data_IF_257616099773
#
_entry.id   IF_257616099773
#
_cell.length_a   1.000
_cell.length_b   1.000
_cell.length_c   1.000
_cell.angle_alpha   90.00
_cell.angle_beta   90.00
_cell.angle_gamma   90.00
#
_symmetry.space_group_name_H-M   'P 1'
#
loop_
_entity.id
_entity.type
_entity.pdbx_description
1 polymer ?
#
# COMPACT_ATOMS: atom_id res chain seq x y z
N UNK A 1 -43.42 -39.09 17.10
CA UNK A 1 -43.37 -37.28 16.64
C UNK A 1 -41.83 -37.05 17.56
N UNK A 2 -41.14 -36.43 16.62
CA UNK A 2 -39.61 -36.11 16.60
C UNK A 2 -39.71 -34.86 17.90
N UNK A 3 -39.56 -34.63 19.02
CA UNK A 3 -39.76 -33.94 19.67
C UNK A 3 -39.21 -32.63 19.28
N UNK A 4 -39.65 -31.76 19.71
CA UNK A 4 -39.88 -29.86 18.88
C UNK A 4 -39.02 -29.39 19.26
N UNK A 5 -38.00 -29.71 20.61
CA UNK A 5 -36.66 -29.39 20.68
C UNK A 5 -35.13 -29.79 19.82
N UNK A 6 -35.51 -31.11 19.57
CA UNK A 6 -34.61 -32.00 18.16
C UNK A 6 -34.40 -31.31 16.99
N UNK A 7 -35.63 -30.52 16.89
CA UNK A 7 -36.07 -29.95 15.42
C UNK A 7 -35.25 -28.49 15.42
N UNK A 8 -35.62 -27.81 16.67
CA UNK A 8 -35.17 -26.48 16.40
C UNK A 8 -33.50 -26.36 16.75
N UNK A 9 -32.96 -27.63 17.13
CA UNK A 9 -31.43 -27.49 17.48
C UNK A 9 -30.90 -27.38 16.10
N UNK A 10 -31.63 -28.58 15.02
CA UNK A 10 -31.00 -28.73 14.37
C UNK A 10 -31.10 -27.60 13.65
N UNK A 11 -32.29 -26.62 13.17
CA UNK A 11 -31.94 -25.41 12.63
C UNK A 11 -31.07 -24.26 13.05
N UNK A 12 -30.89 -24.31 14.61
CA UNK A 12 -29.42 -23.39 15.39
C UNK A 12 -28.44 -24.16 14.48
N UNK A 13 -28.22 -25.21 14.42
CA UNK A 13 -26.59 -25.54 13.74
C UNK A 13 -26.61 -25.23 12.79
N UNK A 14 -27.68 -25.38 11.57
CA UNK A 14 -27.94 -24.97 10.18
C UNK A 14 -27.68 -23.33 10.16
N UNK A 15 -28.42 -23.01 10.79
CA UNK A 15 -28.08 -21.37 11.08
C UNK A 15 -26.19 -20.92 10.80
N UNK A 16 -25.89 -21.14 12.28
CA UNK A 16 -24.17 -21.36 12.64
C UNK A 16 -23.70 -21.67 11.84
N UNK A 17 -23.78 -23.09 11.48
CA UNK A 17 -22.83 -23.01 10.28
C UNK A 17 -22.82 -22.44 8.84
N UNK A 18 -24.00 -22.20 8.51
CA UNK A 18 -24.49 -21.20 7.28
C UNK A 18 -23.59 -19.95 7.41
N UNK A 19 -24.04 -19.14 8.91
CA UNK A 19 -23.00 -18.01 9.34
C UNK A 19 -21.29 -18.32 9.19
N UNK A 20 -21.29 -19.01 9.78
CA UNK A 20 -19.52 -19.61 9.63
C UNK A 20 -19.13 -19.74 7.77
N UNK A 21 -19.83 -20.00 6.88
CA UNK A 21 -19.49 -20.75 5.91
C UNK A 21 -19.80 -19.30 5.12
N UNK A 22 -20.78 -18.48 5.56
CA UNK A 22 -20.91 -17.01 4.74
C UNK A 22 -19.71 -16.12 4.86
N UNK A 23 -19.28 -16.21 6.33
CA UNK A 23 -18.19 -15.47 6.91
C UNK A 23 -16.92 -15.17 6.32
N UNK A 24 -16.40 -16.99 5.90
CA UNK A 24 -15.17 -17.66 5.42
C UNK A 24 -15.25 -17.31 3.80
N UNK A 25 -16.70 -17.17 3.33
CA UNK A 25 -16.43 -16.89 1.79
C UNK A 25 -16.67 -15.41 1.51
N UNK A 26 -17.06 -14.63 2.84
CA UNK A 26 -16.75 -13.11 2.12
C UNK A 26 -15.23 -12.68 2.63
N UNK A 27 -14.51 -13.82 3.08
CA UNK A 27 -12.86 -13.71 3.54
C UNK A 27 -12.18 -13.86 2.22
N UNK A 28 -12.45 -14.97 1.70
CA UNK A 28 -12.35 -15.68 0.11
C UNK A 28 -12.99 -14.43 -0.45
N UNK A 29 -13.57 -13.61 -0.82
CA UNK A 29 -14.25 -12.79 -1.96
C UNK A 29 -12.84 -11.89 -1.98
N UNK A 30 -13.11 -11.21 -0.86
CA UNK A 30 -12.14 -10.13 -0.21
C UNK A 30 -10.28 -10.47 -0.45
N UNK A 31 -10.12 -11.40 -0.54
CA UNK A 31 -8.90 -11.72 -0.84
C UNK A 31 -8.37 -11.73 -2.18
N UNK A 32 -9.25 -12.60 -2.73
CA UNK A 32 -9.22 -12.30 -4.72
C UNK A 32 -9.54 -11.03 -5.02
N UNK A 33 -10.45 -10.50 -4.73
CA UNK A 33 -10.32 -8.84 -5.06
C UNK A 33 -9.27 -8.30 -4.71
N UNK A 34 -8.56 -7.82 -3.65
CA UNK A 34 -7.72 -7.54 -3.34
C UNK A 34 -6.42 -7.66 -3.98
N UNK A 35 -6.02 -9.04 -4.74
CA UNK A 35 -5.31 -9.44 -5.12
C UNK A 35 -5.42 -9.08 -6.19
N UNK A 36 -6.33 -8.69 -7.20
CA UNK A 36 -6.91 -8.51 -8.60
C UNK A 36 -6.14 -6.72 -8.12
N UNK A 37 -6.39 -6.38 -7.21
CA UNK A 37 -6.14 -4.47 -7.49
C UNK A 37 -4.57 -4.36 -6.86
N UNK A 38 -3.68 -5.59 -6.25
CA UNK A 38 -2.73 -5.02 -5.56
C UNK A 38 -1.49 -5.08 -6.94
N UNK A 39 -0.67 -4.39 -6.70
CA UNK A 39 0.32 -3.96 -7.65
C UNK A 39 1.29 -5.32 -7.72
N UNK A 40 1.56 -5.50 -8.53
CA UNK A 40 2.56 -7.08 -8.63
C UNK A 40 4.25 -6.56 -8.06
N UNK A 41 4.70 -7.45 -7.38
CA UNK A 41 5.95 -7.26 -6.61
C UNK A 41 6.75 -6.57 -7.31
N UNK A 42 7.17 -7.10 -8.72
CA UNK A 42 8.15 -6.22 -9.65
C UNK A 42 7.43 -4.64 -10.06
N UNK A 43 6.53 -4.41 -9.99
CA UNK A 43 5.76 -3.66 -10.27
C UNK A 43 5.62 -2.67 -9.22
N UNK A 44 6.16 -2.77 -7.91
CA UNK A 44 5.64 -1.92 -6.42
C UNK A 44 6.64 -0.49 -6.99
N UNK A 45 5.89 0.49 -6.56
CA UNK A 45 6.15 1.75 -6.83
C UNK A 45 7.43 2.14 -6.00
N UNK A 46 7.57 1.65 -4.92
CA UNK A 46 8.62 1.45 -4.06
C UNK A 46 10.04 0.43 -4.46
N UNK A 47 9.61 -0.29 -5.02
CA UNK A 47 10.70 -1.06 -5.89
C UNK A 47 11.33 -0.37 -6.77
N UNK A 48 10.34 -0.19 -7.86
CA UNK A 48 10.77 1.09 -8.45
C UNK A 48 11.73 2.12 -8.81
N UNK A 49 11.40 2.60 -7.19
CA UNK A 49 12.23 4.08 -6.75
C UNK A 49 13.57 3.81 -6.26
N UNK A 50 13.76 2.56 -5.57
CA UNK A 50 14.82 2.13 -5.22
C UNK A 50 15.88 1.56 -6.07
N UNK A 51 15.29 0.67 -6.95
CA UNK A 51 16.07 0.11 -8.17
C UNK A 51 16.54 1.52 -8.75
N UNK A 52 15.79 2.36 -9.01
CA UNK A 52 16.23 3.44 -9.88
C UNK A 52 17.45 4.45 -9.40
N UNK A 53 17.25 4.42 -8.18
CA UNK A 53 18.54 4.85 -6.64
C UNK A 53 19.75 4.13 -7.19
N UNK A 54 19.76 3.44 -7.07
CA UNK A 54 20.62 1.67 -7.34
C UNK A 54 21.52 2.02 -8.98
N UNK A 55 20.65 1.81 -9.62
CA UNK A 55 21.03 2.31 -11.32
C UNK A 55 21.42 3.18 -11.13
N UNK A 56 21.06 4.64 -10.86
CA UNK A 56 21.39 6.08 -11.46
C UNK A 56 22.65 5.85 -10.85
N UNK A 57 23.72 5.94 -12.21
CA UNK A 57 24.81 6.43 -11.79
C UNK A 57 25.46 7.67 -12.50
N UNK A 58 26.80 8.57 -12.20
CA UNK A 58 27.04 8.95 -12.88
C UNK A 58 28.49 8.56 -13.67
N UNK A 59 28.00 8.80 -14.91
CA UNK A 59 29.40 9.07 -16.11
C UNK A 59 30.30 9.21 -15.72
N UNK A 60 31.91 8.63 -16.40
CA UNK A 60 32.61 9.17 -16.54
C UNK A 60 33.26 10.79 -17.02
N UNK A 61 31.61 10.70 -18.16
CA UNK A 61 31.80 11.95 -18.63
C UNK A 61 30.65 13.34 -17.72
N UNK A 62 30.37 12.64 -16.50
CA UNK A 62 29.95 13.98 -15.69
C UNK A 62 28.55 13.90 -15.98
N UNK A 63 27.63 12.96 -16.31
CA UNK A 63 26.62 12.90 -16.42
C UNK A 63 25.72 12.00 -15.81
N UNK A 64 24.73 12.10 -15.16
CA UNK A 64 24.03 10.84 -14.81
C UNK A 64 23.40 9.93 -16.14
N UNK A 65 23.21 8.36 -15.57
CA UNK A 65 22.76 7.57 -17.06
C UNK A 65 22.31 6.71 -15.79
N UNK A 66 21.02 6.40 -16.70
CA UNK A 66 20.35 5.18 -16.22
C UNK A 66 20.45 4.06 -17.42
N UNK A 67 20.66 2.49 -16.67
CA UNK A 67 20.30 1.72 -17.57
C UNK A 67 19.03 1.48 -18.63
N UNK A 68 19.32 0.95 -19.58
CA UNK A 68 18.24 0.53 -20.74
C UNK A 68 17.27 0.21 -20.29
N UNK A 69 17.31 -1.00 -19.08
CA UNK A 69 16.30 -1.50 -18.18
C UNK A 69 15.31 -1.02 -17.28
N UNK A 70 16.36 -0.08 -16.75
CA UNK A 70 15.59 0.96 -15.92
C UNK A 70 14.97 2.20 -16.13
N UNK A 71 15.61 2.43 -17.36
CA UNK A 71 14.29 3.46 -18.27
C UNK A 71 13.48 2.89 -18.86
N UNK A 72 13.34 1.66 -19.50
CA UNK A 72 12.31 1.55 -20.05
C UNK A 72 11.18 0.87 -18.86
N UNK A 73 11.25 0.56 -17.70
CA UNK A 73 10.83 0.56 -16.60
C UNK A 73 10.21 1.47 -16.38
N UNK A 74 11.23 2.38 -15.75
CA UNK A 74 9.86 4.21 -15.54
C UNK A 74 9.12 4.39 -16.83
N UNK A 75 9.42 4.36 -18.47
CA UNK A 75 8.78 5.01 -19.24
C UNK A 75 7.40 3.76 -19.53
N UNK A 76 7.59 2.39 -18.84
CA UNK A 76 6.66 1.19 -19.18
C UNK A 76 5.13 1.64 -18.14
N UNK A 77 5.72 2.15 -17.02
CA UNK A 77 5.10 2.56 -15.60
C UNK A 77 4.51 3.77 -15.76
N UNK A 78 4.82 4.91 -16.70
CA UNK A 78 4.40 5.85 -16.94
C UNK A 78 5.10 6.77 -15.97
N UNK A 79 6.25 6.78 -15.23
CA UNK A 79 7.09 7.09 -14.06
C UNK A 79 7.89 7.89 -14.84
N UNK A 80 8.07 9.06 -13.66
CA UNK A 80 9.19 10.58 -14.01
C UNK A 80 10.28 9.88 -13.00
N UNK A 81 11.26 10.48 -13.27
CA UNK A 81 12.08 10.62 -12.04
C UNK A 81 13.47 11.64 -12.11
N UNK A 82 13.14 12.49 -10.70
CA UNK A 82 14.70 13.17 -10.33
C UNK A 82 15.53 13.04 -9.47
N UNK A 83 16.74 13.65 -9.55
CA UNK A 83 17.84 13.33 -8.07
C UNK A 83 18.24 14.63 -7.48
N UNK A 84 18.02 14.64 -6.27
CA UNK A 84 18.23 15.92 -5.66
C UNK A 84 19.29 15.59 -5.14
N UNK A 85 20.16 16.38 -4.95
CA UNK A 85 21.59 16.73 -4.77
C UNK A 85 21.41 16.66 -3.57
N UNK A 86 22.77 16.14 -2.58
CA UNK A 86 22.59 15.93 -0.83
C UNK A 86 22.95 17.25 -0.23
N UNK A 87 23.70 18.18 -1.28
CA UNK A 87 24.78 18.92 -0.39
C UNK A 87 23.95 20.26 -0.88
N UNK A 88 23.43 20.74 -2.34
CA UNK A 88 22.75 21.58 -2.97
C UNK A 88 21.24 22.11 -2.74
N UNK A 89 20.54 20.36 -2.73
CA UNK A 89 19.44 20.17 -2.40
C UNK A 89 18.38 20.44 -3.96
N UNK A 90 19.28 20.64 -5.17
CA UNK A 90 18.41 20.92 -5.96
C UNK A 90 18.63 19.64 -6.85
N UNK A 91 17.86 20.01 -8.08
CA UNK A 91 17.55 18.60 -8.68
C UNK A 91 19.16 18.82 -10.13
N UNK A 92 19.95 17.69 -9.86
CA UNK A 92 21.30 17.48 -10.71
C UNK A 92 20.35 16.44 -11.96
N UNK A 93 19.64 16.11 -12.09
CA UNK A 93 19.43 15.38 -13.06
C UNK A 93 17.70 14.95 -12.83
N UNK A 94 17.38 14.67 -14.22
CA UNK A 94 15.69 14.41 -14.17
C UNK A 94 15.23 13.93 -15.61
N UNK A 95 14.43 13.05 -15.81
CA UNK A 95 13.51 12.23 -17.16
C UNK A 95 13.12 13.30 -18.14
N UNK A 96 13.41 13.35 -19.31
CA UNK A 96 12.51 13.83 -20.45
C UNK A 96 10.83 14.45 -20.07
N UNK A 97 10.22 13.36 -19.45
CA UNK A 97 8.73 13.54 -18.99
C UNK A 97 8.77 13.84 -17.34
N UNK A 98 8.92 14.71 -16.45
CA UNK A 98 9.19 15.38 -15.96
C UNK A 98 8.25 16.46 -16.14
N UNK A 99 6.96 16.59 -15.24
CA UNK A 99 5.78 17.68 -15.11
C UNK A 99 6.27 18.97 -14.92
N UNK A 100 6.14 20.24 -15.65
CA UNK A 100 6.80 21.35 -15.60
C UNK A 100 5.86 22.11 -14.21
N UNK A 101 5.05 21.03 -13.24
CA UNK A 101 5.03 21.50 -12.13
C UNK A 101 5.70 21.88 -10.64
N UNK A 102 6.78 20.48 -11.31
CA UNK A 102 8.25 19.99 -10.31
C UNK A 102 9.20 21.17 -10.04
N UNK A 103 9.41 21.33 -8.80
CA UNK A 103 10.45 21.90 -8.62
C UNK A 103 11.60 21.62 -8.81
N UNK A 104 12.52 22.66 -9.13
CA UNK A 104 14.11 22.15 -9.11
C UNK A 104 15.04 22.35 -8.45
N UNK A 105 14.54 23.33 -7.23
CA UNK A 105 15.16 23.69 -5.92
C UNK A 105 14.18 22.99 -4.67
N UNK A 106 14.93 22.27 -3.34
CA UNK A 106 14.14 21.76 -2.16
C UNK A 106 14.68 21.98 -1.09
N UNK A 107 13.47 22.45 -0.29
CA UNK A 107 14.65 22.74 1.21
C UNK A 107 14.37 21.20 1.77
N UNK A 108 14.82 20.94 3.19
CA UNK A 108 15.57 19.86 3.89
C UNK A 108 13.84 19.43 4.18
N UNK A 109 12.36 21.11 4.65
CA UNK A 109 11.31 20.41 4.75
C UNK A 109 10.40 19.48 3.65
N UNK A 110 10.81 20.20 2.74
CA UNK A 110 10.00 19.37 1.27
C UNK A 110 10.97 18.25 1.34
N UNK A 111 12.44 17.66 1.47
CA UNK A 111 12.78 16.48 1.94
C UNK A 111 11.51 15.37 2.66
N UNK A 112 11.89 15.87 3.77
CA UNK A 112 11.22 15.73 4.69
C UNK A 112 9.45 14.76 4.28
N UNK A 113 8.97 15.95 3.20
CA UNK A 113 7.54 15.73 3.11
C UNK A 113 7.63 14.44 1.63
N UNK A 114 8.67 14.29 1.48
CA UNK A 114 8.94 13.39 0.02
C UNK A 114 8.45 12.10 0.44
N UNK A 115 9.16 11.65 1.64
CA UNK A 115 9.04 10.15 2.37
C UNK A 115 7.88 9.52 2.40
N UNK A 116 6.69 10.39 3.14
CA UNK A 116 5.39 10.21 2.97
C UNK A 116 4.58 11.09 2.02
N UNK A 117 4.66 11.66 1.04
CA UNK A 117 3.84 12.41 0.42
C UNK A 117 3.65 12.17 -1.26
N UNK A 118 3.06 13.07 -1.65
CA UNK A 118 3.16 13.78 -3.31
C UNK A 118 3.84 14.99 -3.51
N UNK A 119 3.88 15.29 -4.64
CA UNK A 119 4.48 16.32 -5.42
C UNK A 119 4.06 16.64 -6.53
N UNK A 120 2.77 18.24 -6.04
CA UNK A 120 1.65 18.59 -6.50
C UNK A 120 0.84 17.73 -6.97
N UNK A 121 0.39 16.94 -6.25
CA UNK A 121 -0.59 15.72 -5.98
C UNK A 121 -0.25 14.46 -6.80
N UNK A 122 1.33 14.16 -7.39
CA UNK A 122 1.66 13.47 -7.79
C UNK A 122 2.42 12.10 -7.04
N UNK A 123 1.90 11.27 -6.98
CA UNK A 123 2.11 10.19 -5.85
C UNK A 123 4.13 9.93 -6.11
N UNK A 124 4.40 10.10 -5.13
CA UNK A 124 6.28 9.73 -5.03
C UNK A 124 6.56 8.72 -4.36
N UNK A 125 8.10 8.19 -4.30
CA UNK A 125 8.22 7.42 -3.92
C UNK A 125 10.23 7.73 -3.90
N UNK A 126 10.92 7.33 -2.78
CA UNK A 126 12.14 7.98 -2.72
C UNK A 126 13.12 6.53 -3.13
N UNK A 127 13.88 6.66 -3.81
CA UNK A 127 15.26 5.56 -3.83
C UNK A 127 16.76 6.27 -3.32
N UNK A 128 17.60 5.63 -2.75
CA UNK A 128 18.50 6.15 -1.90
C UNK A 128 19.74 6.33 -3.14
N UNK A 129 20.64 7.29 -2.95
CA UNK A 129 21.19 7.42 -4.49
C UNK A 129 22.69 7.94 -3.28
N UNK A 130 23.88 7.22 -3.87
CA UNK A 130 25.09 8.18 -3.45
C UNK A 130 25.55 8.96 -3.34
N UNK A 131 25.05 10.12 -4.37
CA UNK A 131 25.01 11.65 -4.32
C UNK A 131 23.67 12.36 -3.83
N UNK A 132 22.57 11.31 -3.71
CA UNK A 132 21.06 12.20 -3.22
C UNK A 132 20.39 11.54 -2.74
N UNK A 133 19.10 12.02 -2.93
CA UNK A 133 17.67 11.34 -3.23
C UNK A 133 17.21 11.15 -4.38
N UNK A 134 16.92 10.02 -4.92
CA UNK A 134 15.95 9.86 -6.45
C UNK A 134 14.74 10.06 -6.39
N UNK A 135 13.97 10.78 -6.77
CA UNK A 135 12.41 10.62 -6.58
C UNK A 135 11.99 10.21 -7.64
N UNK A 136 10.83 9.08 -7.25
CA UNK A 136 9.95 9.16 -9.45
C UNK A 136 8.75 9.04 -8.29
N UNK A 137 7.98 9.68 -9.56
CA UNK A 137 7.04 10.34 -9.22
C UNK A 137 5.69 9.85 -10.32
N UNK A 138 4.64 8.90 -10.28
CA UNK A 138 3.21 8.34 -11.27
C UNK A 138 2.85 9.43 -11.62
N UNK A 139 1.62 9.00 -12.34
CA UNK A 139 0.23 9.75 -12.94
C UNK A 139 -0.54 10.25 -11.30
N UNK A 140 -0.89 11.11 -11.53
CA UNK A 140 -2.00 11.43 -10.28
C UNK A 140 -2.74 10.02 -9.50
N UNK A 141 -3.70 9.54 -10.23
CA UNK A 141 -4.50 8.77 -10.34
C UNK A 141 -3.82 7.36 -10.48
N UNK A 142 -2.41 7.20 -10.32
CA UNK A 142 -2.27 5.52 -10.15
C UNK A 142 -1.87 4.95 -8.89
N UNK A 143 -1.48 5.71 -7.86
CA UNK A 143 -1.45 5.29 -6.42
C UNK A 143 -2.27 6.20 -5.24
N UNK A 144 -2.94 5.61 -4.66
CA UNK A 144 -3.32 6.15 -3.30
C UNK A 144 -2.42 5.78 -1.94
N UNK A 145 -1.41 6.69 -1.31
CA UNK A 145 -0.44 7.03 -0.48
C UNK A 145 -1.44 7.39 0.84
N UNK A 146 -1.17 6.18 1.87
CA UNK A 146 -1.30 6.37 3.30
C UNK A 146 -0.63 7.69 3.99
N UNK A 147 -0.64 8.51 3.99
CA UNK A 147 0.47 9.80 3.95
C UNK A 147 0.56 9.97 5.65
N UNK A 148 -0.38 9.64 6.49
CA UNK A 148 -0.65 9.81 7.97
C UNK A 148 -1.23 8.67 8.59
N UNK A 149 -0.71 7.31 8.85
CA UNK A 149 -1.21 6.20 9.44
C UNK A 149 -0.18 6.01 10.61
N UNK A 150 -0.64 6.40 12.17
CA UNK A 150 -0.69 6.59 13.24
C UNK A 150 -1.73 5.80 14.05
N UNK A 151 -1.56 4.39 13.70
CA UNK A 151 -2.74 3.49 14.37
C UNK A 151 -2.27 2.90 15.86
N UNK A 152 -2.85 2.80 16.79
CA UNK A 152 -2.54 2.41 18.51
C UNK A 152 -1.92 0.91 18.03
N UNK A 153 -0.77 0.75 18.40
CA UNK A 153 0.11 -0.57 18.16
C UNK A 153 -0.77 -1.63 18.81
N UNK A 154 -1.20 -1.38 19.87
CA UNK A 154 -2.32 -2.61 20.45
C UNK A 154 -3.25 -2.69 19.97
N UNK A 155 -4.19 -2.18 18.88
CA UNK A 155 -5.13 -2.39 17.99
C UNK A 155 -5.05 -3.70 17.16
N UNK A 156 -3.55 -3.38 16.54
CA UNK A 156 -3.00 -4.08 15.45
C UNK A 156 -2.28 -5.37 16.10
N UNK A 157 -1.37 -5.41 17.00
CA UNK A 157 -1.12 -6.72 17.67
C UNK A 157 -2.36 -7.42 18.54
N UNK A 158 -3.24 -6.92 18.95
CA UNK A 158 -4.59 -7.26 19.48
C UNK A 158 -5.36 -7.69 18.06
N UNK A 159 -5.18 -7.31 16.86
CA UNK A 159 -6.52 -7.87 16.38
C UNK A 159 -7.18 -9.05 16.15
N UNK A 160 -6.35 -10.42 16.14
CA UNK A 160 -6.68 -11.32 16.53
C UNK A 160 -7.54 -11.97 18.02
N UNK A 161 -7.47 -11.48 19.14
CA UNK A 161 -7.74 -11.38 20.23
C UNK A 161 -9.25 -10.57 20.18
N UNK A 162 -8.99 -9.41 19.47
CA UNK A 162 -10.47 -8.54 19.41
C UNK A 162 -11.18 -9.27 18.35
N UNK A 163 -10.87 -10.10 17.20
CA UNK A 163 -11.62 -10.59 16.23
C UNK A 163 -12.23 -11.89 17.37
N UNK A 164 -10.80 -12.30 17.86
CA UNK A 164 -12.00 -13.92 18.36
C UNK A 164 -13.15 -13.39 19.73
N UNK A 165 -12.74 -11.76 20.50
CA UNK A 165 -13.73 -11.67 21.32
C UNK A 165 -15.29 -11.67 21.02
N UNK A 166 -15.45 -10.15 19.31
CA UNK A 166 -16.53 -9.91 19.02
C UNK A 166 -17.19 -11.27 18.90
N UNK A 167 -16.66 -12.42 17.43
CA UNK A 167 -17.14 -13.60 17.22
C UNK A 167 -17.56 -14.18 18.92
N UNK A 168 -17.09 -13.99 19.87
CA UNK A 168 -17.37 -15.09 20.89
C UNK A 168 -19.03 -13.95 21.82
N UNK A 169 -18.45 -12.63 21.52
CA UNK A 169 -20.04 -11.75 22.36
C UNK A 169 -21.36 -12.12 21.02
N UNK A 170 -21.13 -12.51 19.48
CA UNK A 170 -22.19 -12.64 18.80
C UNK A 170 -22.78 -14.16 19.35
N UNK A 171 -21.68 -14.88 19.59
CA UNK A 171 -22.45 -16.01 19.90
C UNK A 171 -23.25 -15.83 21.27
N UNK A 172 -22.50 -15.76 22.41
CA UNK A 172 -23.57 -15.35 23.31
C UNK A 172 -24.53 -14.12 23.08
N UNK A 173 -24.95 -13.40 22.34
CA UNK A 173 -25.78 -12.73 22.16
C UNK A 173 -27.08 -13.32 20.67
N UNK A 174 -26.36 -15.07 20.14
CA UNK A 174 -27.80 -15.60 19.75
C UNK A 174 -28.05 -15.92 20.55
N UNK A 175 -27.54 -16.98 21.32
CA UNK A 175 -27.22 -17.94 22.41
C UNK A 175 -28.68 -17.25 23.35
N UNK A 176 -28.39 -15.82 23.95
CA UNK A 176 -29.47 -14.82 24.89
C UNK A 176 -30.75 -14.82 24.07
N UNK A 177 -30.40 -14.48 22.54
CA UNK A 177 -32.10 -14.63 22.05
C UNK A 177 -32.83 -15.45 21.85
N UNK A 178 -32.19 -16.78 21.91
CA UNK A 178 -32.84 -18.29 21.90
C UNK A 178 -33.32 -18.53 22.76
N UNK A 179 -32.21 -17.65 24.14
CA UNK A 179 -32.86 -18.37 25.43
C UNK A 179 -34.28 -17.85 25.92
N UNK A 180 -34.67 -16.33 25.08
CA UNK A 180 -35.84 -15.88 25.78
C UNK A 180 -36.51 -15.53 24.65
N UNK A 181 -36.35 -16.30 23.44
CA UNK A 181 -37.51 -16.00 22.14
C UNK A 181 -38.02 -17.59 22.59
#
# INVERSE_FOLDING_TARGET
>A
MKSIPKLIQRFISIFLLSSVLIVLMNIIAFIVLIGNYAPDKEMSPYSIAKETGEALQLSASGDYALSKNMSSKLTNSGAWAILIDNNTLKVVWKTENVPAGIPNDYTLSDIANLSVGYIDGYPTYTGKNKDGVVVVGFPHNSFWKHTRPSWNYSLISNFPQIVLSVLFINILLILGIYLIA
#
